data_IF_851334327200
#
_entry.id   IF_851334327200
#
_cell.length_a   1.000
_cell.length_b   1.000
_cell.length_c   1.000
_cell.angle_alpha   90.00
_cell.angle_beta   90.00
_cell.angle_gamma   90.00
#
_symmetry.space_group_name_H-M   'P 1'
#
loop_
_entity.id
_entity.type
_entity.pdbx_description
1 polymer ?
#
# COMPACT_ATOMS: atom_id res chain seq x y z
N UNK A 1 0.42 -14.82 15.27
CA UNK A 1 0.46 -15.86 13.89
C UNK A 1 1.33 -15.56 12.95
N UNK A 2 2.34 -16.01 12.90
CA UNK A 2 3.80 -15.76 12.01
C UNK A 2 3.16 -15.80 10.32
N UNK A 3 2.68 -14.51 9.63
CA UNK A 3 2.23 -15.16 8.21
C UNK A 3 3.26 -15.47 7.22
N UNK A 4 2.93 -16.84 6.77
CA UNK A 4 3.88 -17.65 5.42
C UNK A 4 4.50 -17.08 5.07
N UNK A 5 4.22 -15.59 4.60
CA UNK A 5 5.00 -14.73 3.42
C UNK A 5 6.10 -14.19 4.13
N UNK A 6 6.24 -14.16 5.36
CA UNK A 6 7.44 -13.48 6.23
C UNK A 6 8.16 -14.18 5.66
N UNK A 7 8.54 -15.55 5.83
CA UNK A 7 9.67 -16.54 5.43
C UNK A 7 10.10 -16.46 4.12
N UNK A 8 9.12 -15.90 2.97
CA UNK A 8 10.00 -15.79 1.47
C UNK A 8 10.19 -14.29 1.13
N UNK A 9 9.71 -13.53 1.73
CA UNK A 9 10.25 -12.24 1.36
C UNK A 9 10.77 -11.45 1.90
N UNK A 10 11.85 -10.83 1.54
CA UNK A 10 12.48 -9.64 1.64
C UNK A 10 12.35 -8.36 2.08
N UNK A 11 12.35 -7.52 3.35
CA UNK A 11 11.88 -6.59 4.00
C UNK A 11 12.63 -5.53 4.10
N UNK A 12 12.18 -4.57 4.36
CA UNK A 12 12.89 -3.05 4.94
C UNK A 12 11.90 -2.11 5.49
N UNK A 13 12.27 -1.59 6.67
CA UNK A 13 11.20 -0.42 7.07
C UNK A 13 12.26 0.77 7.74
N UNK A 14 11.48 2.12 7.32
CA UNK A 14 12.32 3.34 7.59
C UNK A 14 11.18 4.05 8.61
N UNK A 15 11.59 4.73 9.25
CA UNK A 15 11.04 6.10 9.84
C UNK A 15 11.24 7.26 9.58
N UNK A 16 10.86 8.52 9.57
CA UNK A 16 11.22 9.85 9.17
C UNK A 16 10.90 10.36 10.56
N UNK A 17 12.11 11.44 10.48
CA UNK A 17 11.81 11.92 12.07
C UNK A 17 12.22 13.47 11.38
N UNK A 18 11.75 14.36 12.19
CA UNK A 18 11.70 16.05 12.42
C UNK A 18 13.52 16.66 12.72
N UNK A 19 13.41 17.63 12.68
CA UNK A 19 14.73 18.19 13.48
C UNK A 19 14.56 17.82 15.43
N UNK A 20 13.32 17.89 15.68
CA UNK A 20 13.02 17.37 16.84
C UNK A 20 13.22 16.57 17.32
N UNK A 21 13.12 14.93 16.69
CA UNK A 21 13.33 14.04 16.68
C UNK A 21 12.29 13.15 16.54
N UNK A 22 10.95 13.80 16.77
CA UNK A 22 9.25 13.20 16.50
C UNK A 22 9.22 12.88 14.95
N UNK A 23 8.63 11.23 15.07
CA UNK A 23 8.17 10.52 14.23
C UNK A 23 7.44 11.42 13.25
N UNK A 24 7.08 11.56 12.17
CA UNK A 24 6.84 12.28 11.24
C UNK A 24 6.32 11.24 9.84
N UNK A 25 6.89 10.00 9.75
CA UNK A 25 6.16 9.14 8.61
C UNK A 25 6.71 7.73 8.98
N UNK A 26 6.31 6.83 8.13
CA UNK A 26 7.00 5.33 8.15
C UNK A 26 6.78 4.85 6.78
N UNK A 27 7.54 3.99 6.14
CA UNK A 27 6.97 3.10 5.05
C UNK A 27 7.91 1.66 5.34
N UNK A 28 7.63 0.55 4.47
CA UNK A 28 8.14 -0.70 4.79
C UNK A 28 7.98 -0.83 2.84
N UNK A 29 9.30 -1.63 2.67
CA UNK A 29 9.43 -1.86 1.41
C UNK A 29 9.45 -3.61 1.46
N UNK A 30 8.65 -4.18 0.28
CA UNK A 30 8.85 -5.35 0.39
C UNK A 30 9.03 -6.27 -0.59
N UNK A 31 10.09 -6.92 -1.05
CA UNK A 31 10.20 -8.00 -2.05
C UNK A 31 9.70 -9.56 -1.65
N UNK A 32 8.44 -9.56 -2.98
CA UNK A 32 7.91 -11.38 -2.96
C UNK A 32 8.52 -11.75 -4.33
N UNK A 33 9.49 -12.40 -3.64
CA UNK A 33 10.54 -13.40 -5.41
C UNK A 33 9.18 -14.33 -5.82
N UNK A 34 8.70 -15.15 -5.01
CA UNK A 34 7.44 -15.82 -6.06
C UNK A 34 6.48 -14.97 -6.91
N UNK A 35 5.98 -13.69 -6.39
CA UNK A 35 5.23 -13.08 -7.13
C UNK A 35 6.21 -12.35 -8.53
N UNK A 36 7.24 -11.77 -8.20
CA UNK A 36 8.00 -11.58 -9.48
C UNK A 36 8.79 -12.64 -10.41
N UNK A 37 8.65 -13.84 -10.31
CA UNK A 37 9.46 -14.97 -10.83
C UNK A 37 7.87 -15.34 -11.16
N UNK A 38 7.07 -15.68 -10.90
CA UNK A 38 5.50 -15.87 -11.52
C UNK A 38 5.09 -14.64 -12.83
N UNK A 39 5.31 -13.69 -12.41
CA UNK A 39 4.67 -12.15 -13.53
C UNK A 39 5.94 -12.30 -14.40
N UNK A 40 7.59 -12.82 -13.91
CA UNK A 40 8.29 -11.81 -14.96
C UNK A 40 8.51 -10.56 -14.50
N UNK A 41 8.38 -9.80 -13.32
CA UNK A 41 8.76 -8.43 -13.20
C UNK A 41 9.55 -8.49 -12.24
N UNK A 42 10.28 -7.38 -11.50
CA UNK A 42 11.32 -7.03 -10.93
C UNK A 42 10.73 -5.96 -9.81
N UNK A 43 9.50 -5.89 -9.36
CA UNK A 43 8.58 -5.07 -8.57
C UNK A 43 8.83 -5.17 -6.73
N UNK A 44 9.27 -4.27 -6.43
CA UNK A 44 8.96 -3.72 -5.08
C UNK A 44 7.77 -3.09 -4.50
N UNK A 45 7.00 -3.83 -3.63
CA UNK A 45 5.86 -3.26 -2.61
C UNK A 45 6.40 -2.47 -1.62
N UNK A 46 5.93 -1.27 -1.42
CA UNK A 46 5.41 -0.91 -0.24
C UNK A 46 4.36 -0.66 0.12
N UNK A 47 4.26 -0.30 1.73
CA UNK A 47 3.19 -0.61 2.92
C UNK A 47 3.46 -0.37 3.95
N UNK A 48 2.81 -0.26 4.93
CA UNK A 48 2.85 0.58 6.02
C UNK A 48 3.56 1.90 5.90
N UNK A 49 3.09 2.67 4.45
CA UNK A 49 2.88 4.17 4.48
C UNK A 49 1.86 5.09 4.91
N UNK A 50 2.19 5.28 6.35
CA UNK A 50 1.56 6.91 6.89
C UNK A 50 3.05 7.72 7.44
N UNK A 51 2.30 8.96 7.14
CA UNK A 51 2.78 10.30 7.48
C UNK A 51 2.33 11.54 7.82
N UNK A 52 2.29 12.14 7.81
CA UNK A 52 2.35 13.57 7.90
C UNK A 52 1.79 14.36 6.61
N UNK A 53 1.13 15.09 6.67
CA UNK A 53 0.97 16.20 5.41
C UNK A 53 1.64 16.92 5.14
N UNK A 54 3.00 16.23 4.50
CA UNK A 54 4.31 16.66 3.83
C UNK A 54 4.47 15.69 2.65
N UNK A 55 4.54 16.14 1.72
CA UNK A 55 4.91 15.86 0.50
C UNK A 55 6.26 15.60 0.11
N UNK A 56 7.55 16.59 1.26
CA UNK A 56 8.17 16.33 1.26
C UNK A 56 9.01 15.33 1.94
N UNK A 57 8.39 14.74 3.27
CA UNK A 57 8.64 13.40 4.07
C UNK A 57 8.30 12.30 3.37
N UNK A 58 6.92 12.19 2.33
CA UNK A 58 6.57 11.59 1.44
C UNK A 58 7.80 11.24 0.21
N UNK A 59 8.40 12.00 0.05
CA UNK A 59 9.64 12.26 -1.15
C UNK A 59 10.77 11.71 -0.92
N UNK A 60 11.07 12.01 0.45
CA UNK A 60 12.48 10.91 1.35
C UNK A 60 12.29 9.52 1.67
N UNK A 61 10.66 9.46 2.09
CA UNK A 61 10.31 7.67 2.46
C UNK A 61 10.51 7.01 0.87
N UNK A 62 9.65 7.37 0.19
CA UNK A 62 9.47 6.84 -0.99
C UNK A 62 11.30 6.69 -1.65
N UNK A 63 12.02 7.74 -1.82
CA UNK A 63 13.29 7.72 -2.54
C UNK A 63 13.99 6.32 -1.66
N UNK A 64 14.08 6.84 -0.19
CA UNK A 64 14.34 6.08 0.64
C UNK A 64 14.39 4.06 0.20
N UNK A 65 13.01 4.14 -0.09
CA UNK A 65 12.57 2.82 -0.48
C UNK A 65 12.99 2.05 -1.99
N UNK A 66 13.05 3.36 -3.32
CA UNK A 66 13.71 3.13 -4.02
C UNK A 66 14.70 2.62 -4.29
N UNK A 67 15.59 3.86 -3.10
CA UNK A 67 17.46 3.50 -3.77
C UNK A 67 17.69 2.04 -2.83
N UNK A 68 16.90 1.47 -1.67
CA UNK A 68 17.08 -0.03 -1.26
C UNK A 68 16.81 -1.25 -2.66
N UNK A 69 15.25 -0.66 -3.27
CA UNK A 69 14.77 -1.46 -4.39
C UNK A 69 15.73 -1.46 -5.58
N UNK A 70 16.67 -0.46 -5.90
CA UNK A 70 17.46 -0.91 -7.03
C UNK A 70 18.44 -1.58 -6.54
N UNK A 71 19.28 -1.44 -5.28
CA UNK A 71 20.21 -2.32 -4.69
C UNK A 71 19.94 -3.39 -4.62
N UNK A 72 18.52 -4.17 -4.95
CA UNK A 72 18.29 -5.30 -4.85
C UNK A 72 17.98 -5.80 -6.15
N UNK A 73 18.17 -4.81 -6.96
CA UNK A 73 17.83 -5.11 -8.61
C UNK A 73 16.69 -5.29 -9.48
N UNK A 74 15.63 -4.65 -7.77
CA UNK A 74 14.27 -4.37 -8.69
C UNK A 74 14.26 -3.05 -9.22
N UNK A 75 13.15 -2.43 -10.50
CA UNK A 75 13.20 -1.33 -11.26
C UNK A 75 11.56 -0.80 -11.39
N UNK A 76 10.31 -1.40 -10.70
CA UNK A 76 9.06 -0.86 -10.50
C UNK A 76 9.09 -1.00 -8.74
N UNK A 77 8.56 0.13 -8.42
CA UNK A 77 7.41 0.23 -7.23
C UNK A 77 6.15 0.38 -6.86
N UNK A 78 5.57 -0.19 -6.54
CA UNK A 78 4.03 -0.75 -6.53
C UNK A 78 3.61 -0.75 -5.04
N UNK A 79 2.24 0.13 -4.64
CA UNK A 79 1.68 -0.10 -3.58
C UNK A 79 0.50 1.00 -3.49
N UNK A 80 0.32 1.47 -2.51
CA UNK A 80 0.37 0.67 -1.06
C UNK A 80 0.17 -0.53 -1.33
N UNK A 81 0.78 -1.66 -0.73
CA UNK A 81 0.47 -3.24 -0.70
C UNK A 81 1.48 -4.01 0.16
N UNK A 82 0.96 -4.92 0.93
CA UNK A 82 1.44 -5.84 1.59
C UNK A 82 1.97 -7.32 1.05
N UNK A 83 2.08 -8.20 1.75
CA UNK A 83 2.73 -9.28 1.41
C UNK A 83 2.04 -10.02 0.58
N UNK A 84 0.51 -10.17 0.37
CA UNK A 84 -0.14 -10.84 -0.61
C UNK A 84 -1.33 -10.22 -0.63
N UNK A 85 -2.21 -10.74 -1.48
CA UNK A 85 -4.13 -10.17 -1.59
C UNK A 85 -5.03 -10.41 -0.50
N UNK A 86 -4.09 -11.31 0.19
CA UNK A 86 -5.50 -11.25 1.72
C UNK A 86 -5.16 -10.39 2.91
N UNK A 87 -3.73 -9.62 2.34
CA UNK A 87 -3.17 -8.35 3.30
C UNK A 87 -4.35 -7.24 2.68
N UNK A 88 -3.81 -6.05 3.88
CA UNK A 88 -4.90 -4.41 3.46
C UNK A 88 -3.97 -3.86 1.97
N UNK A 89 -4.98 -3.84 1.10
CA UNK A 89 -3.76 -3.50 -0.55
C UNK A 89 -4.88 -2.09 -0.83
N UNK A 90 -4.39 -0.68 -1.52
CA UNK A 90 -4.36 0.23 -1.75
C UNK A 90 -5.19 1.42 -0.56
N UNK A 91 -5.31 2.76 -1.46
CA UNK A 91 -5.83 3.61 -0.45
C UNK A 91 -7.27 3.71 -0.76
N UNK A 92 -8.06 4.50 0.08
CA UNK A 92 -9.17 5.05 0.20
C UNK A 92 -8.88 6.44 -0.68
N UNK A 93 -9.76 6.11 -1.95
CA UNK A 93 -9.81 7.21 -3.15
C UNK A 93 -11.22 7.75 -2.97
N UNK A 94 -11.90 7.41 -2.64
CA UNK A 94 -13.30 8.21 -2.43
C UNK A 94 -14.34 7.34 -1.41
N UNK A 95 -15.47 7.69 -1.16
CA UNK A 95 -16.51 7.59 0.68
C UNK A 95 -15.64 7.85 1.56
N UNK A 96 -15.16 9.08 2.03
CA UNK A 96 -14.51 9.18 3.37
C UNK A 96 -15.24 9.07 4.25
N UNK A 97 -16.44 9.60 3.89
CA UNK A 97 -17.46 9.61 4.84
C UNK A 97 -18.60 8.09 5.12
N UNK A 98 -17.57 7.35 4.37
CA UNK A 98 -18.61 5.99 4.75
C UNK A 98 -17.47 5.05 5.58
N UNK A 99 -18.52 4.06 6.15
CA UNK A 99 -17.98 3.03 7.11
C UNK A 99 -17.13 2.15 6.12
N UNK A 100 -16.09 1.93 6.41
CA UNK A 100 -15.40 0.82 5.52
C UNK A 100 -14.84 -0.42 6.03
N UNK A 101 -15.08 -1.86 5.22
CA UNK A 101 -15.15 -2.90 5.67
C UNK A 101 -13.72 -3.18 5.91
N UNK A 102 -13.77 -4.04 6.81
CA UNK A 102 -12.48 -4.66 8.27
C UNK A 102 -11.12 -4.68 7.50
N UNK A 103 -11.79 -4.86 5.90
CA UNK A 103 -10.55 -5.38 5.05
C UNK A 103 -9.82 -4.51 3.89
N UNK A 104 -10.29 -2.97 4.50
CA UNK A 104 -9.95 -1.64 3.45
C UNK A 104 -8.77 -0.85 4.40
N UNK A 105 -7.97 -0.22 3.69
CA UNK A 105 -7.39 0.60 4.51
C UNK A 105 -8.55 1.98 4.53
N UNK A 106 -8.12 2.60 6.28
CA UNK A 106 -8.25 4.21 5.48
C UNK A 106 -7.61 5.25 5.69
N UNK A 107 -7.74 6.16 5.22
CA UNK A 107 -6.39 7.23 5.28
C UNK A 107 -7.02 8.18 5.20
N UNK A 108 -6.12 9.64 5.16
CA UNK A 108 -6.51 11.05 4.85
C UNK A 108 -6.47 11.23 3.53
N UNK A 109 -7.84 11.73 3.15
CA UNK A 109 -7.84 12.70 1.31
C UNK A 109 -6.06 13.27 1.18
N UNK A 110 -5.66 13.39 1.71
CA UNK A 110 -4.25 14.02 1.28
C UNK A 110 -3.58 13.30 0.44
N UNK A 111 -3.53 11.76 1.17
CA UNK A 111 -2.49 10.87 0.55
C UNK A 111 -2.69 10.62 -1.41
N UNK A 112 -4.03 10.96 -1.70
CA UNK A 112 -4.17 10.96 -3.18
C UNK A 112 -3.63 12.20 -3.91
N UNK A 113 -3.62 13.28 -3.19
CA UNK A 113 -3.10 14.23 -3.88
C UNK A 113 -1.49 14.27 -3.93
N UNK A 114 -0.93 13.53 -2.40
CA UNK A 114 0.31 13.46 -2.59
C UNK A 114 1.07 12.35 -3.12
N UNK A 115 0.22 11.31 -3.79
CA UNK A 115 0.93 10.34 -4.31
C UNK A 115 0.79 10.32 -5.96
N UNK A 116 0.13 11.63 -6.50
CA UNK A 116 0.55 11.97 -7.62
C UNK A 116 1.49 13.30 -7.42
N UNK A 117 1.68 13.65 -6.61
CA UNK A 117 2.82 14.81 -6.33
C UNK A 117 3.77 14.11 -6.60
N UNK A 118 4.39 12.75 -6.13
CA UNK A 118 5.36 12.07 -6.05
C UNK A 118 5.66 10.90 -6.94
N UNK A 119 4.70 11.39 -8.02
CA UNK A 119 4.91 10.95 -9.54
C UNK A 119 4.33 9.47 -9.59
N UNK A 120 3.07 9.23 -9.05
CA UNK A 120 2.74 7.55 -9.25
C UNK A 120 1.57 7.80 -10.05
N UNK A 121 1.40 6.88 -10.76
CA UNK A 121 -0.05 6.53 -12.22
C UNK A 121 -0.46 5.20 -10.90
N UNK A 122 -2.00 5.44 -11.34
CA UNK A 122 -3.09 4.81 -10.74
C UNK A 122 -3.07 3.35 -11.39
N UNK A 123 -3.04 2.32 -10.74
CA UNK A 123 -2.80 1.10 -11.85
C UNK A 123 -4.35 0.47 -11.85
N UNK A 124 -5.25 0.29 -10.61
CA UNK A 124 -6.61 -0.05 -10.34
C UNK A 124 -7.02 0.89 -9.85
N UNK A 125 -8.92 0.51 -9.44
CA UNK A 125 -9.67 0.67 -8.86
C UNK A 125 -10.27 -0.46 -8.40
N UNK A 126 -10.69 -0.55 -7.06
CA UNK A 126 -11.49 -1.13 -6.15
C UNK A 126 -12.45 -0.94 -5.69
N UNK A 127 -14.14 -1.48 -6.47
CA UNK A 127 -14.73 -0.81 -5.98
C UNK A 127 -15.65 -1.92 -4.85
N UNK A 128 -16.01 -1.13 -4.28
CA UNK A 128 -17.05 -2.04 -2.77
C UNK A 128 -18.30 -1.59 -3.50
N UNK A 129 -19.39 -2.59 -2.98
CA UNK A 129 -20.67 -2.57 -2.79
C UNK A 129 -21.43 -2.84 -1.70
N UNK A 130 -22.52 -2.09 -1.19
CA UNK A 130 -23.29 -2.33 0.06
C UNK A 130 -24.36 -3.06 -0.36
N UNK A 131 -25.14 -4.05 -0.21
CA UNK A 131 -25.74 -4.89 -0.05
C UNK A 131 -26.66 -4.84 1.24
N UNK A 132 -28.18 -4.26 1.23
CA UNK A 132 -29.19 -4.32 2.16
C UNK A 132 -29.31 -6.28 2.33
N UNK A 133 -28.95 -6.78 3.84
CA UNK A 133 -29.39 -8.12 3.92
C UNK A 133 -30.69 -8.23 3.66
N UNK A 134 -31.53 -7.81 3.31
CA UNK A 134 -33.62 -7.77 3.17
C UNK A 134 -33.97 -8.28 2.34
N UNK A 135 -33.06 -7.43 1.12
CA UNK A 135 -32.67 -7.89 -0.62
C UNK A 135 -32.18 -9.37 -0.84
N UNK A 136 -33.73 -10.21 -0.61
CA UNK A 136 -32.79 -11.79 -0.62
C UNK A 136 -32.26 -11.95 -1.57
N UNK A 137 -31.95 -13.20 -1.59
CA UNK A 137 -30.18 -13.69 -2.62
C UNK A 137 -31.08 -14.02 -4.08
N UNK A 138 -31.14 -13.21 -5.10
CA UNK A 138 -31.57 -13.41 -6.09
C UNK A 138 -31.74 -14.82 -6.95
N UNK A 139 -32.96 -15.49 -7.57
CA UNK A 139 -33.16 -16.14 -7.70
C UNK A 139 -31.92 -17.43 -8.49
N UNK A 140 -31.34 -16.24 -9.28
CA UNK A 140 -29.76 -16.59 -10.10
C UNK A 140 -29.09 -17.24 -9.85
N UNK A 141 -28.85 -16.48 -8.30
CA UNK A 141 -27.41 -17.37 -7.29
C UNK A 141 -28.20 -18.67 -6.44
N UNK A 142 -29.15 -19.22 -6.25
CA UNK A 142 -29.62 -20.47 -6.02
C UNK A 142 -28.76 -21.47 -7.48
#
# INVERSE_FOLDING_TARGET
>A
MHAASLKYCTRKMWLAEDEGGNVVGRICAIINPRYNEKYGTRRVRFGWFDLVNDVEVGRILIGTAEKWAKEQGMDEIHGPLYYNTLGRQGMLVEGFDKIAPFSCLYNYPYYVDMMQELGFEKECDWIQYRMPADQGVDERMK
#
